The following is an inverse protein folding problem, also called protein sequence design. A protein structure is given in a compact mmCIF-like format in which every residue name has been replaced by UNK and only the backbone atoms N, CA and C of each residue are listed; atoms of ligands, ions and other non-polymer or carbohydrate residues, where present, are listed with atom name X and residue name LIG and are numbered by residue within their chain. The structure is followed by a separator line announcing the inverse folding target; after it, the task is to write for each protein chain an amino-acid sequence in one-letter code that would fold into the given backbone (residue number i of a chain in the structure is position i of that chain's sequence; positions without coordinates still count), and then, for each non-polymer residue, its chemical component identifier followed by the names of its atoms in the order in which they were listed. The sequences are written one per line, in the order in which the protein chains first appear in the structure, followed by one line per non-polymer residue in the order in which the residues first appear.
data_IF_705820768535
#
_entry.id   IF_705820768535
#
_cell.length_a   1.000
_cell.length_b   1.000
_cell.length_c   1.000
_cell.angle_alpha   90.00
_cell.angle_beta   90.00
_cell.angle_gamma   90.00
#
_symmetry.space_group_name_H-M   'P 1'
#
loop_
_entity.id
_entity.type
_entity.pdbx_description
1 polymer ?
#
# COMPACT_ATOMS: atom_id res chain seq x y z
N UNK A 1 -19.75 13.96 -39.29
CA UNK A 1 -19.08 13.94 -38.89
C UNK A 1 -17.66 12.83 -38.49
N UNK A 2 -16.38 12.93 -39.34
CA UNK A 2 -15.94 12.25 -39.82
C UNK A 2 -14.87 12.33 -39.05
N UNK A 3 -14.22 11.05 -38.22
CA UNK A 3 -13.60 10.91 -37.12
C UNK A 3 -12.12 11.79 -37.29
N UNK A 4 -11.78 12.23 -39.16
CA UNK A 4 -10.45 12.86 -38.99
C UNK A 4 -10.47 13.63 -38.79
N UNK A 5 -11.94 14.95 -38.74
CA UNK A 5 -11.72 16.35 -38.91
C UNK A 5 -11.70 16.85 -37.12
N UNK A 6 -12.20 15.66 -36.19
CA UNK A 6 -11.87 15.66 -34.88
C UNK A 6 -10.31 16.04 -34.29
N UNK A 7 -9.76 15.42 -34.95
CA UNK A 7 -8.31 14.58 -34.70
C UNK A 7 -7.43 16.08 -35.17
N UNK A 8 -7.73 16.81 -36.25
CA UNK A 8 -7.33 17.92 -37.13
C UNK A 8 -7.33 18.80 -36.59
N UNK A 9 -8.56 19.04 -35.49
CA UNK A 9 -8.97 20.64 -34.73
C UNK A 9 -8.25 20.38 -33.46
N UNK A 10 -7.43 19.50 -32.72
CA UNK A 10 -6.72 19.54 -31.55
C UNK A 10 -5.63 19.61 -31.41
N UNK A 11 -4.94 19.93 -32.69
CA UNK A 11 -3.53 20.55 -32.97
C UNK A 11 -3.52 22.07 -32.98
N UNK A 12 -4.28 22.86 -33.45
CA UNK A 12 -4.28 24.12 -33.30
C UNK A 12 -4.88 24.78 -31.97
N UNK A 13 -5.17 24.06 -30.91
CA UNK A 13 -5.61 24.52 -29.79
C UNK A 13 -4.14 24.63 -28.94
N UNK A 14 -2.75 23.48 -29.03
CA UNK A 14 -1.69 23.57 -28.18
C UNK A 14 -0.90 24.60 -28.26
N UNK A 15 -0.64 25.54 -28.79
CA UNK A 15 -0.05 26.56 -28.86
C UNK A 15 -0.02 27.64 -27.87
N UNK A 16 -1.42 27.99 -27.38
CA UNK A 16 -1.82 29.00 -26.30
C UNK A 16 -1.84 27.86 -25.17
N UNK A 17 -1.56 26.69 -24.46
CA UNK A 17 -1.32 26.20 -23.38
C UNK A 17 0.15 26.11 -22.71
N UNK A 18 0.88 26.96 -22.95
CA UNK A 18 2.14 26.23 -22.40
C UNK A 18 2.87 28.20 -21.12
N UNK A 19 1.59 28.67 -20.63
CA UNK A 19 1.85 29.77 -19.73
C UNK A 19 1.70 29.55 -18.92
N UNK A 20 0.67 28.07 -18.00
CA UNK A 20 0.29 28.37 -16.92
C UNK A 20 0.88 26.43 -16.16
N UNK A 21 2.26 26.38 -16.44
CA UNK A 21 2.80 25.19 -16.29
C UNK A 21 3.54 25.80 -15.01
N UNK A 22 3.50 26.97 -14.44
CA UNK A 22 4.71 27.20 -13.37
C UNK A 22 3.59 27.33 -12.02
N UNK A 23 3.51 26.09 -11.74
CA UNK A 23 3.18 25.46 -9.95
C UNK A 23 2.54 25.08 -9.64
N UNK A 24 1.19 25.16 -10.04
CA UNK A 24 -0.30 24.92 -9.81
C UNK A 24 -1.06 23.57 -9.94
N UNK A 25 -0.46 23.43 -11.28
CA UNK A 25 -1.08 21.31 -11.92
C UNK A 25 0.36 20.91 -12.03
N UNK A 26 1.17 20.41 -10.86
CA UNK A 26 1.77 19.69 -11.12
C UNK A 26 1.00 18.42 -10.30
N UNK A 27 0.56 17.28 -10.84
CA UNK A 27 0.05 16.59 -10.23
C UNK A 27 1.25 15.71 -9.22
N UNK A 28 1.10 16.36 -8.23
CA UNK A 28 1.49 15.17 -7.37
C UNK A 28 1.75 13.89 -7.28
N UNK A 29 2.42 13.71 -8.39
CA UNK A 29 2.66 12.17 -8.63
C UNK A 29 2.85 11.78 -6.92
N UNK A 30 2.05 11.11 -6.44
CA UNK A 30 1.64 10.13 -5.80
C UNK A 30 2.78 8.93 -6.53
N UNK A 31 4.11 9.22 -6.30
CA UNK A 31 5.11 7.93 -6.54
C UNK A 31 4.56 7.31 -5.28
N UNK A 32 3.63 6.63 -5.19
CA UNK A 32 3.43 5.20 -4.71
C UNK A 32 5.09 4.53 -5.18
N UNK A 33 5.81 4.83 -3.99
CA UNK A 33 7.53 4.82 -4.82
C UNK A 33 7.56 2.38 -4.60
N UNK A 34 7.17 2.69 -6.45
CA UNK A 34 7.16 1.91 -6.83
C UNK A 34 8.63 0.61 -6.64
N UNK A 35 9.56 0.91 -6.39
CA UNK A 35 10.80 0.64 -4.91
C UNK A 35 10.39 0.03 -3.89
N UNK A 36 8.97 0.21 -2.92
CA UNK A 36 8.87 -0.31 -2.02
C UNK A 36 8.17 -1.52 -2.25
N UNK A 37 6.96 -1.62 -3.30
CA UNK A 37 6.63 -2.78 -4.11
C UNK A 37 7.32 -3.85 -4.54
N UNK A 38 9.02 -3.50 -4.94
CA UNK A 38 9.48 -3.98 -5.69
C UNK A 38 10.76 -4.62 -4.95
N UNK A 39 10.85 -4.26 -3.58
CA UNK A 39 11.96 -4.81 -2.71
C UNK A 39 11.91 -6.69 -2.56
N UNK A 40 12.62 -6.78 -2.46
CA UNK A 40 12.65 -8.18 -2.23
C UNK A 40 12.83 -8.72 -0.07
N UNK A 41 13.10 -7.78 0.39
CA UNK A 41 13.15 -8.46 1.86
C UNK A 41 12.58 -7.49 2.40
N UNK A 42 12.15 -7.31 3.87
CA UNK A 42 11.06 -6.60 4.28
C UNK A 42 12.69 -5.43 5.16
N UNK A 43 13.72 -5.54 5.29
CA UNK A 43 14.86 -4.53 5.24
C UNK A 43 14.44 -3.65 4.43
N UNK A 44 14.71 -4.18 2.64
CA UNK A 44 15.21 -3.11 1.61
C UNK A 44 13.60 -2.16 1.59
N UNK A 45 12.18 -2.91 1.86
CA UNK A 45 11.06 -2.34 1.86
C UNK A 45 10.65 -1.24 3.03
N UNK A 46 11.42 -1.40 4.08
CA UNK A 46 11.24 -0.44 5.14
C UNK A 46 12.37 0.95 4.89
N UNK A 47 13.77 0.42 4.35
CA UNK A 47 14.20 1.56 3.35
C UNK A 47 13.61 2.34 2.35
N UNK A 48 13.26 2.12 1.25
CA UNK A 48 12.80 2.47 0.55
C UNK A 48 11.68 3.31 0.79
N UNK A 49 10.61 2.63 1.95
CA UNK A 49 9.52 3.47 2.63
C UNK A 49 9.94 4.61 3.46
N UNK A 50 11.38 4.63 3.75
CA UNK A 50 12.14 6.14 4.69
C UNK A 50 11.63 6.11 5.81
N UNK A 51 11.30 4.40 6.48
CA UNK A 51 10.86 4.55 8.17
C UNK A 51 11.35 3.44 8.72
N UNK A 52 11.65 4.02 10.05
CA UNK A 52 12.03 3.21 11.41
C UNK A 52 10.64 2.71 12.54
N UNK A 53 10.10 2.05 12.12
CA UNK A 53 8.64 1.21 12.89
C UNK A 53 8.76 1.10 13.91
N UNK A 54 8.42 1.65 15.15
CA UNK A 54 8.05 1.42 16.52
C UNK A 54 6.94 0.46 16.52
N UNK A 55 7.26 -0.59 17.40
CA UNK A 55 6.45 -1.43 18.01
C UNK A 55 5.53 -0.96 18.80
N UNK A 56 4.37 -1.20 19.02
CA UNK A 56 2.88 -0.32 19.32
C UNK A 56 1.92 -1.50 19.36
N UNK A 57 0.82 -1.18 21.17
CA UNK A 57 -0.40 -2.17 20.92
C UNK A 57 -1.48 -1.14 20.36
N UNK A 58 -1.03 -0.17 20.00
CA UNK A 58 -2.15 0.75 19.99
C UNK A 58 -2.76 0.22 18.11
N UNK A 59 -1.96 0.08 17.27
CA UNK A 59 -1.64 -1.10 16.00
C UNK A 59 -2.50 -2.45 16.82
N UNK A 60 -3.36 -2.94 15.21
CA UNK A 60 -3.94 -4.21 15.59
C UNK A 60 -4.25 -4.79 14.60
N UNK A 61 -4.02 -5.86 14.21
CA UNK A 61 -4.06 -6.40 13.00
C UNK A 61 -5.34 -8.10 13.24
N UNK A 62 -6.18 -8.04 12.69
CA UNK A 62 -6.97 -9.28 12.55
C UNK A 62 -7.29 -9.61 11.39
N UNK A 63 -6.34 -11.24 11.64
CA UNK A 63 -6.13 -12.40 10.66
C UNK A 63 -6.27 -13.59 11.44
N UNK A 64 -6.66 -14.56 10.56
CA UNK A 64 -6.94 -15.78 10.87
C UNK A 64 -5.18 -16.46 11.23
N UNK A 65 -5.16 -17.47 12.53
CA UNK A 65 -4.18 -18.02 13.04
C UNK A 65 -3.74 -18.96 11.75
N UNK A 66 -4.49 -19.15 11.45
CA UNK A 66 -4.43 -20.42 10.50
C UNK A 66 -5.19 -20.32 8.98
N UNK A 67 -4.46 -19.98 7.97
CA UNK A 67 -5.27 -19.95 6.62
C UNK A 67 -5.19 -20.76 5.89
N UNK A 68 -6.10 -21.65 5.29
CA UNK A 68 -6.24 -22.87 4.81
C UNK A 68 -6.07 -22.46 3.48
N UNK A 69 -6.29 -20.99 2.57
CA UNK A 69 -6.22 -20.68 1.62
C UNK A 69 -4.86 -19.21 1.36
N UNK A 70 -3.63 -20.05 1.49
CA UNK A 70 -2.72 -18.58 1.31
C UNK A 70 -3.19 -17.55 -0.10
N UNK A 71 -3.75 -17.77 -0.99
CA UNK A 71 -4.20 -16.77 -2.18
C UNK A 71 -4.72 -16.18 -1.90
N UNK A 72 -5.48 -15.91 -0.85
CA UNK A 72 -6.87 -14.74 -0.04
C UNK A 72 -6.98 -15.02 1.02
N UNK A 73 -6.05 -14.26 2.07
CA UNK A 73 -5.94 -14.43 3.02
C UNK A 73 -6.48 -12.81 3.87
N UNK A 74 -7.38 -13.04 4.57
CA UNK A 74 -8.16 -11.98 5.02
C UNK A 74 -7.57 -11.39 5.94
N UNK A 75 -7.45 -9.79 6.11
CA UNK A 75 -6.10 -9.27 7.27
C UNK A 75 -7.38 -7.63 6.88
N UNK A 76 -7.04 -7.72 8.42
CA UNK A 76 -8.14 -6.01 8.92
C UNK A 76 -6.93 -5.50 9.77
N UNK A 77 -6.16 -4.20 9.63
CA UNK A 77 -5.43 -3.41 10.56
C UNK A 77 -6.11 -2.02 10.68
N UNK A 78 -6.08 -1.99 12.19
CA UNK A 78 -6.34 -0.81 12.76
C UNK A 78 -5.41 0.26 13.54
N UNK A 79 -5.36 1.39 12.72
CA UNK A 79 -4.50 2.10 13.79
C UNK A 79 -5.19 3.12 14.76
N UNK A 80 -4.28 4.12 15.56
CA UNK A 80 -4.82 5.20 16.99
C UNK A 80 -5.75 6.41 15.72
N UNK A 81 -6.24 6.69 16.22
CA UNK A 81 -6.39 8.11 15.98
C UNK A 81 -5.27 9.00 15.45
N UNK A 82 -5.43 9.72 14.60
CA UNK A 82 -4.22 10.15 13.42
C UNK A 82 -3.72 9.97 12.70
N UNK A 83 -3.81 8.13 12.17
CA UNK A 83 -3.28 7.51 11.52
C UNK A 83 -3.65 8.33 10.18
N UNK A 84 -2.83 8.62 9.60
CA UNK A 84 -3.02 9.26 7.83
C UNK A 84 -2.57 8.14 6.76
N UNK A 85 -1.98 6.94 7.13
CA UNK A 85 -1.72 6.21 5.94
C UNK A 85 -1.55 4.64 7.06
N UNK A 86 -2.11 2.90 6.66
CA UNK A 86 -1.80 2.09 6.82
C UNK A 86 -1.04 1.36 5.50
N UNK A 87 -0.42 0.14 6.44
CA UNK A 87 0.26 -0.61 5.63
C UNK A 87 0.32 -1.97 5.73
N UNK A 88 0.66 -2.94 5.21
CA UNK A 88 0.25 -4.02 5.33
C UNK A 88 1.67 -5.20 4.29
N UNK A 89 2.27 -5.73 5.35
CA UNK A 89 3.75 -6.25 4.97
C UNK A 89 3.25 -7.77 4.99
N UNK A 90 4.21 -8.43 4.30
CA UNK A 90 4.04 -9.96 4.91
C UNK A 90 5.36 -10.10 5.10
N UNK A 91 6.36 -11.09 6.07
CA UNK A 91 7.70 -11.02 5.89
C UNK A 91 8.88 -11.87 4.91
N UNK A 92 8.01 -12.84 4.85
CA UNK A 92 8.49 -14.04 4.31
C UNK A 92 7.80 -14.02 2.80
N UNK A 93 7.06 -13.28 2.06
CA UNK A 93 6.93 -12.79 0.56
C UNK A 93 7.61 -12.55 -0.04
N UNK A 94 7.84 -12.90 -1.48
CA UNK A 94 8.95 -12.40 -2.37
C UNK A 94 8.83 -10.81 -2.54
N UNK A 95 7.99 -10.01 -2.16
CA UNK A 95 7.63 -8.80 -1.98
C UNK A 95 6.73 -8.40 -0.78
N UNK A 96 7.57 -8.17 0.13
CA UNK A 96 7.41 -8.08 1.20
C UNK A 96 5.76 -7.12 1.63
N UNK A 97 6.17 -5.85 0.88
CA UNK A 97 4.63 -5.17 0.92
C UNK A 97 3.88 -5.33 -0.28
N UNK A 98 2.60 -5.79 0.72
CA UNK A 98 1.29 -6.52 0.06
C UNK A 98 0.41 -5.08 -0.14
N UNK A 99 0.35 -4.00 0.59
CA UNK A 99 -0.82 -3.02 0.32
C UNK A 99 0.03 -1.89 1.28
N UNK A 100 -0.74 -0.31 0.34
CA UNK A 100 -0.93 0.76 1.26
C UNK A 100 -2.25 1.55 1.10
N UNK A 101 -2.72 2.15 2.42
CA UNK A 101 -4.26 2.79 2.30
C UNK A 101 -3.58 4.15 3.00
N UNK A 102 -3.89 5.20 1.99
CA UNK A 102 -4.07 6.65 2.35
C UNK A 102 -5.20 6.80 2.85
N UNK A 103 -5.02 7.50 4.15
CA UNK A 103 -6.64 7.51 4.60
C UNK A 103 -6.62 9.42 4.55
N UNK A 104 -8.07 9.52 3.82
CA UNK A 104 -8.43 10.97 3.93
C UNK A 104 -9.18 11.27 4.95
N UNK A 105 -8.90 12.57 5.10
CA UNK A 105 -9.42 13.49 6.15
C UNK A 105 -10.95 13.10 6.93
N UNK A 106 -10.78 12.50 8.20
CA UNK A 106 -12.31 12.12 8.66
C UNK A 106 -12.74 10.78 8.59
N UNK A 107 -11.28 9.96 7.66
CA UNK A 107 -11.52 8.84 7.68
C UNK A 107 -10.95 7.70 8.88
N UNK A 108 -11.70 6.40 8.92
CA UNK A 108 -11.36 5.89 10.49
C UNK A 108 -10.20 4.90 10.12
N UNK A 109 -9.28 5.20 11.38
CA UNK A 109 -7.91 4.88 10.84
C UNK A 109 -8.36 2.78 10.55
N UNK A 110 -8.87 2.37 10.39
CA UNK A 110 -8.90 0.97 9.75
C UNK A 110 -9.19 0.71 8.54
N UNK A 111 -8.66 -0.21 7.62
CA UNK A 111 -8.32 -1.09 6.49
C UNK A 111 -8.48 -2.36 6.41
N UNK A 112 -9.41 -3.31 5.63
CA UNK A 112 -9.46 -4.78 5.23
C UNK A 112 -9.79 -5.25 4.20
N UNK A 113 -8.96 -5.93 3.62
CA UNK A 113 -8.39 -6.59 2.30
C UNK A 113 -8.01 -8.03 2.54
N UNK A 114 -7.89 -8.61 1.01
CA UNK A 114 -7.48 -9.93 1.38
C UNK A 114 -5.91 -10.05 0.62
N UNK A 115 -4.57 -10.36 1.21
CA UNK A 115 -3.49 -10.80 1.05
C UNK A 115 -3.26 -11.91 0.55
N UNK A 116 -1.96 -12.30 -0.56
CA UNK A 116 -1.47 -13.39 -0.75
C UNK A 116 -0.52 -13.73 0.49
N UNK A 117 -0.57 -14.46 0.79
CA UNK A 117 0.97 -15.30 1.01
C UNK A 117 1.73 -17.17 0.65
N UNK A 118 2.83 -16.67 0.42
CA UNK A 118 3.16 -17.44 0.09
C UNK A 118 3.83 -19.26 0.83
N UNK A 119 3.97 -18.70 1.90
CA UNK A 119 3.60 -19.48 3.11
C UNK A 119 3.92 -19.07 4.93
N UNK A 120 3.69 -19.85 5.58
CA UNK A 120 3.80 -19.16 7.14
C UNK A 120 4.52 -18.19 7.23
N UNK A 121 4.23 -16.91 8.33
CA UNK A 121 5.01 -15.64 7.50
C UNK A 121 4.38 -14.86 9.28
N UNK A 122 5.21 -13.74 9.36
CA UNK A 122 4.32 -12.59 10.14
C UNK A 122 3.82 -12.07 9.27
N UNK A 123 2.54 -11.01 9.26
CA UNK A 123 2.08 -10.20 8.66
C UNK A 123 2.35 -8.86 9.84
N UNK A 124 3.09 -7.37 9.37
CA UNK A 124 3.07 -6.84 9.88
C UNK A 124 2.41 -5.43 9.39
N UNK A 125 1.41 -5.05 9.92
CA UNK A 125 0.97 -3.37 9.97
C UNK A 125 1.51 -2.69 10.44
N UNK A 126 1.65 -1.48 9.79
CA UNK A 126 2.45 -0.15 10.39
C UNK A 126 1.11 0.99 9.94
N UNK A 127 0.80 1.44 10.78
CA UNK A 127 0.37 3.00 11.23
C UNK A 127 1.32 4.00 11.20
N UNK A 128 0.80 5.30 10.09
CA UNK A 128 1.68 6.28 10.16
C UNK A 128 1.02 7.55 10.82
N UNK A 129 1.34 7.75 11.93
CA UNK A 129 0.54 8.76 12.81
C UNK A 129 2.04 10.09 12.84
N UNK A 130 1.75 11.31 12.43
CA UNK A 130 2.56 12.38 12.25
C UNK A 130 3.83 11.71 11.70
N UNK A 131 4.51 11.97 12.21
CA UNK A 131 6.17 11.82 11.96
C UNK A 131 6.68 10.07 12.20
N UNK A 132 5.82 9.75 12.88
CA UNK A 132 6.13 8.11 13.95
C UNK A 132 5.42 6.93 13.07
N UNK A 133 5.77 6.01 12.78
CA UNK A 133 5.17 4.91 12.25
C UNK A 133 5.00 3.76 13.08
N UNK A 134 4.27 3.13 13.31
CA UNK A 134 3.76 2.21 14.44
C UNK A 134 3.36 0.83 13.91
N UNK A 135 4.06 0.09 14.69
CA UNK A 135 3.74 -1.18 14.04
C UNK A 135 3.56 -2.45 15.13
N UNK A 136 2.55 -3.39 14.85
CA UNK A 136 2.45 -4.55 14.76
C UNK A 136 2.13 -6.13 14.09
N UNK A 137 2.82 -6.92 14.29
CA UNK A 137 3.15 -7.95 13.93
C UNK A 137 2.15 -9.16 14.42
N UNK A 138 1.32 -10.28 13.45
CA UNK A 138 0.89 -11.42 13.70
C UNK A 138 1.34 -12.63 13.14
N UNK A 139 1.91 -13.45 13.68
CA UNK A 139 2.11 -14.71 12.54
C UNK A 139 0.89 -15.70 12.84
N UNK A 140 0.89 -15.58 10.59
CA UNK A 140 -0.40 -16.05 10.24
C UNK A 140 0.51 -17.50 9.53
N UNK A 141 -0.22 -18.85 10.01
CA UNK A 141 0.19 -20.01 9.42
C UNK A 141 -0.46 -20.24 7.92
N UNK A 142 0.24 -20.76 7.23
CA UNK A 142 -0.17 -20.82 5.76
C UNK A 142 -0.08 -22.77 5.61
N UNK A 143 -1.19 -23.35 5.56
CA UNK A 143 -1.54 -24.61 5.31
C UNK A 143 -1.02 -25.29 4.17
N UNK A 144 0.09 -26.09 3.94
CA UNK A 144 0.42 -26.43 1.86
C UNK A 144 -0.87 -27.40 1.92
N UNK A 145 -1.40 -27.13 1.10
CA UNK A 145 -2.88 -27.72 0.27
C UNK A 145 -3.52 -26.78 -0.31
N UNK A 146 -3.40 -25.67 -0.03
CA UNK A 146 -4.36 -24.04 -0.65
C UNK A 146 -3.79 -23.96 -1.91
N UNK A 147 -4.46 -24.49 -3.68
CA UNK A 147 -3.68 -24.25 -4.58
C UNK A 147 -2.38 -23.61 -4.53
N UNK A 148 -1.52 -24.51 -4.71
CA UNK A 148 -0.16 -24.48 -5.77
C UNK A 148 -0.35 -24.47 -7.30
N UNK A 149 0.03 -23.48 -7.64
CA UNK A 149 -0.08 -23.21 -9.28
C UNK A 149 0.51 -21.68 -9.09
#
# INVERSE_FOLDING_TARGET
MKRRTFLQGTLAAGAAGMAVSAGLLTPRMVLADGSAFDAKTLDDTLKAMAITPEESGDVKIKAPEIAENGAVVPVTVTGPEGTTELSILVENNPNPLAATFILGEGAKPEASTRIKMGKTSNVIALAKVGDKTLSAKQEVKVTIGGCGG
#
